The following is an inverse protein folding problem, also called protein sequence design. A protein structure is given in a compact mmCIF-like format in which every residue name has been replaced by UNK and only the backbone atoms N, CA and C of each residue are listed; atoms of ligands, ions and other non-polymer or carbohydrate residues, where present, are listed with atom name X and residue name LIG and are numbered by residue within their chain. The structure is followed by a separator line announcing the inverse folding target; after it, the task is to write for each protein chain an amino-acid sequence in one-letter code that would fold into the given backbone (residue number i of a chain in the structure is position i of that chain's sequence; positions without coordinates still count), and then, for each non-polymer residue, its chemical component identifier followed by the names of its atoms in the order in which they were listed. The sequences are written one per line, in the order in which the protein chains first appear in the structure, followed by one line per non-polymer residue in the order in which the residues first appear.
data_IF_146274318929
#
_entry.id   IF_146274318929
#
_cell.length_a   1.000
_cell.length_b   1.000
_cell.length_c   1.000
_cell.angle_alpha   90.00
_cell.angle_beta   90.00
_cell.angle_gamma   90.00
#
_symmetry.space_group_name_H-M   'P 1'
#
loop_
_entity.id
_entity.type
_entity.pdbx_description
1 polymer ?
#
# COMPACT_ATOMS: atom_id res chain seq x y z
N UNK A 1 11.94 -18.08 -3.90
CA UNK A 1 11.36 -18.05 -4.91
C UNK A 1 11.35 -16.65 -5.28
N UNK A 2 11.78 -16.01 -6.18
CA UNK A 2 11.34 -14.37 -6.67
C UNK A 2 10.00 -14.46 -7.79
N UNK A 3 9.50 -13.14 -7.83
CA UNK A 3 8.22 -12.99 -8.91
C UNK A 3 8.45 -11.38 -9.34
N UNK A 4 7.82 -11.07 -10.49
CA UNK A 4 7.77 -9.82 -10.97
C UNK A 4 7.11 -9.30 -10.37
N UNK A 5 7.14 -7.68 -10.09
CA UNK A 5 6.67 -7.05 -9.77
C UNK A 5 4.88 -7.12 -10.35
N UNK A 6 4.10 -6.92 -9.95
CA UNK A 6 2.27 -7.46 -10.03
C UNK A 6 2.43 -6.12 -11.54
N UNK A 7 2.07 -5.05 -10.46
CA UNK A 7 1.55 -3.90 -10.79
C UNK A 7 3.16 -2.63 -11.08
N UNK A 8 3.59 -3.04 -12.19
CA UNK A 8 4.96 -2.39 -12.13
C UNK A 8 5.06 -0.95 -12.97
N UNK A 9 3.54 -0.23 -12.41
CA UNK A 9 3.40 1.35 -13.28
C UNK A 9 4.38 2.11 -12.44
N UNK A 10 5.12 2.11 -11.50
CA UNK A 10 5.63 2.83 -10.45
C UNK A 10 6.64 1.20 -9.95
N UNK A 11 7.93 2.45 -9.87
CA UNK A 11 9.22 0.98 -9.33
C UNK A 11 9.62 1.85 -8.12
N UNK A 12 9.09 1.22 -7.03
CA UNK A 12 9.25 1.61 -5.58
C UNK A 12 10.92 1.60 -5.39
N UNK A 13 11.05 2.41 -4.31
CA UNK A 13 12.68 2.80 -4.39
C UNK A 13 12.25 2.70 -2.82
N UNK A 14 13.83 2.55 -1.98
CA UNK A 14 14.24 2.12 -1.23
C UNK A 14 14.91 3.25 -0.34
N UNK A 15 15.03 3.78 0.78
CA UNK A 15 16.08 4.85 1.66
C UNK A 15 17.69 3.85 1.59
N UNK A 16 19.03 4.45 1.34
CA UNK A 16 19.75 4.02 1.35
C UNK A 16 20.42 4.60 2.22
N UNK A 17 21.69 4.18 3.56
CA UNK A 17 22.21 4.45 4.26
C UNK A 17 22.86 6.29 4.82
N UNK A 18 22.94 6.68 3.20
CA UNK A 18 23.51 7.88 2.99
C UNK A 18 22.21 9.15 3.28
N UNK A 19 20.92 8.40 3.33
CA UNK A 19 19.70 9.56 3.29
C UNK A 19 19.23 9.67 1.98
N UNK A 20 19.70 8.80 0.84
CA UNK A 20 19.14 8.81 -0.39
C UNK A 20 18.00 8.02 -0.90
N UNK A 21 17.83 7.32 -1.80
CA UNK A 21 17.20 6.90 -2.25
C UNK A 21 17.83 5.87 -3.71
N UNK A 22 17.36 4.39 -3.87
CA UNK A 22 17.90 3.92 -4.83
C UNK A 22 16.61 3.04 -5.16
N UNK A 23 16.25 2.56 -6.59
CA UNK A 23 15.48 1.41 -7.25
C UNK A 23 15.20 0.39 -6.10
N UNK A 24 14.33 -0.50 -6.09
CA UNK A 24 14.39 -1.05 -4.51
C UNK A 24 15.37 -2.71 -5.43
N UNK A 25 15.41 -3.01 -4.37
CA UNK A 25 16.50 -4.59 -4.94
C UNK A 25 15.09 -5.35 -5.58
N UNK A 26 15.87 -6.79 -6.17
CA UNK A 26 15.15 -7.98 -6.19
C UNK A 26 14.34 -8.47 -5.20
N UNK A 27 15.22 -8.40 -4.06
CA UNK A 27 14.83 -8.80 -2.76
C UNK A 27 13.58 -8.52 -2.33
N UNK A 28 13.29 -7.36 -2.71
CA UNK A 28 11.97 -6.93 -2.26
C UNK A 28 10.47 -7.64 -3.02
N UNK A 29 11.14 -8.82 -3.91
CA UNK A 29 9.70 -9.30 -4.73
C UNK A 29 9.88 -10.98 -4.80
N UNK A 30 9.80 -11.19 -3.22
CA UNK A 30 10.22 -12.69 -3.00
C UNK A 30 8.67 -13.20 -2.35
N UNK A 31 9.19 -14.77 -2.51
CA UNK A 31 8.12 -15.48 -1.41
C UNK A 31 9.02 -15.91 -0.18
N UNK A 32 8.16 -15.97 1.06
CA UNK A 32 9.13 -16.11 2.33
C UNK A 32 8.55 -16.80 3.07
N UNK A 33 9.38 -17.88 4.39
CA UNK A 33 8.04 -18.71 5.00
C UNK A 33 7.83 -17.75 6.06
N UNK A 34 6.43 -18.38 6.45
CA UNK A 34 5.96 -18.25 7.53
C UNK A 34 5.02 -18.70 8.29
N UNK A 35 5.48 -18.94 9.83
CA UNK A 35 5.05 -19.93 10.29
C UNK A 35 3.38 -19.48 10.74
N UNK A 36 3.33 -18.09 10.72
CA UNK A 36 1.78 -17.55 10.86
C UNK A 36 1.12 -18.17 9.53
N UNK A 37 1.11 -18.19 8.87
CA UNK A 37 0.74 -19.00 7.78
C UNK A 37 -0.12 -19.78 7.64
N UNK A 38 -1.38 -20.32 7.67
CA UNK A 38 -1.89 -21.25 7.43
C UNK A 38 -2.62 -21.55 6.23
N UNK A 39 -3.18 -23.26 6.23
CA UNK A 39 -4.07 -23.54 4.92
C UNK A 39 -5.22 -23.80 5.35
N UNK A 40 -5.72 -23.82 6.64
CA UNK A 40 -7.17 -23.51 7.07
C UNK A 40 -8.32 -22.93 6.40
N UNK A 41 -7.63 -21.96 6.00
CA UNK A 41 -8.05 -20.99 5.55
C UNK A 41 -7.40 -20.45 4.29
N UNK A 42 -7.99 -19.89 2.98
CA UNK A 42 -6.92 -19.53 2.21
C UNK A 42 -6.19 -20.31 0.77
N UNK A 43 -5.25 -20.01 0.42
CA UNK A 43 -4.25 -20.84 0.11
C UNK A 43 -2.79 -21.10 0.31
N UNK A 44 -2.76 -20.58 1.73
CA UNK A 44 -1.45 -20.57 2.21
C UNK A 44 -0.46 -19.61 1.79
N UNK A 45 -1.01 -18.74 0.78
CA UNK A 45 -0.03 -17.54 0.69
C UNK A 45 -0.48 -16.09 0.98
N UNK A 46 0.47 -15.49 1.84
CA UNK A 46 -0.35 -14.03 2.52
C UNK A 46 0.75 -13.23 1.99
N UNK A 47 -0.01 -12.02 1.63
CA UNK A 47 0.76 -10.20 1.07
C UNK A 47 0.79 -10.07 2.28
N UNK A 48 2.53 -9.74 1.98
CA UNK A 48 3.10 -8.50 3.30
C UNK A 48 3.44 -7.37 2.39
N UNK A 49 2.96 -6.39 3.20
CA UNK A 49 3.48 -4.83 2.93
C UNK A 49 3.59 -3.86 4.18
N UNK A 50 5.08 -4.26 4.00
CA UNK A 50 5.78 -3.68 5.02
C UNK A 50 5.62 -2.28 5.18
N UNK A 51 5.26 -1.43 4.27
CA UNK A 51 5.07 0.21 4.98
C UNK A 51 3.73 0.30 5.22
N UNK A 52 2.99 -1.14 5.51
CA UNK A 52 1.08 -0.49 5.36
C UNK A 52 1.22 -1.34 6.66
N UNK A 53 1.93 -2.37 7.42
CA UNK A 53 1.45 -3.33 8.05
C UNK A 53 2.69 -3.28 9.41
N UNK A 54 2.37 -3.03 10.92
CA UNK A 54 3.44 -3.48 11.78
C UNK A 54 3.86 -4.82 11.69
N UNK A 55 3.52 -5.93 11.53
CA UNK A 55 3.56 -7.50 11.77
C UNK A 55 4.11 -7.45 10.66
N UNK A 56 3.31 -6.79 9.24
CA UNK A 56 4.36 -6.85 8.19
C UNK A 56 5.85 -6.37 8.38
N UNK A 57 6.10 -5.03 8.59
CA UNK A 57 7.17 -4.55 8.89
C UNK A 57 8.15 -5.23 9.75
N UNK A 58 7.66 -5.68 10.73
CA UNK A 58 8.69 -6.82 11.55
C UNK A 58 9.58 -8.30 10.97
N UNK A 59 8.03 -8.87 10.13
CA UNK A 59 8.60 -9.84 8.96
C UNK A 59 9.19 -9.71 8.40
N UNK A 60 9.07 -8.36 7.37
CA UNK A 60 9.94 -7.91 6.24
C UNK A 60 11.83 -8.03 6.82
N UNK A 61 11.04 -6.91 7.70
CA UNK A 61 12.71 -6.46 8.58
C UNK A 61 13.41 -7.97 9.10
N UNK A 62 13.18 -9.19 9.69
CA UNK A 62 13.79 -10.36 9.59
C UNK A 62 14.00 -10.93 8.85
N UNK A 63 14.02 -10.77 7.26
CA UNK A 63 13.66 -11.62 6.29
C UNK A 63 14.82 -10.43 5.49
N UNK A 64 15.29 -9.25 5.92
CA UNK A 64 15.78 -8.37 5.02
C UNK A 64 15.26 -7.92 3.88
N UNK A 65 13.86 -8.10 4.15
CA UNK A 65 13.11 -7.33 2.68
C UNK A 65 12.62 -6.28 3.05
N UNK A 66 12.81 -4.61 1.99
CA UNK A 66 12.92 -3.71 2.62
C UNK A 66 11.75 -3.09 2.30
N UNK A 67 11.39 -1.55 3.13
CA UNK A 67 9.84 -1.27 2.55
C UNK A 67 9.92 -0.64 1.23
N UNK A 68 8.74 -0.04 1.14
CA UNK A 68 8.71 0.39 0.00
C UNK A 68 8.15 1.66 -0.51
N UNK A 69 8.68 2.37 -1.16
CA UNK A 69 8.71 4.01 -0.84
C UNK A 69 8.16 4.45 -2.12
N UNK A 70 8.03 6.00 -2.43
CA UNK A 70 8.14 6.59 -3.38
C UNK A 70 8.75 8.51 -2.67
N UNK A 71 9.35 8.88 -3.63
CA UNK A 71 10.12 10.26 -3.47
C UNK A 71 8.82 11.67 -3.53
N UNK A 72 8.62 12.34 -2.48
CA UNK A 72 7.75 13.28 -3.16
C UNK A 72 8.25 14.59 -3.05
N UNK A 73 7.77 15.97 -4.40
CA UNK A 73 8.71 16.85 -4.24
C UNK A 73 9.43 17.82 -3.38
N UNK A 74 9.19 17.01 -2.03
CA UNK A 74 10.27 17.32 -1.19
C UNK A 74 11.61 16.64 -0.79
N UNK A 75 11.69 15.58 -2.24
CA UNK A 75 12.89 14.97 -1.75
C UNK A 75 12.60 13.30 -0.50
N UNK A 76 11.24 13.74 0.16
CA UNK A 76 11.16 13.07 1.14
C UNK A 76 10.54 11.58 0.46
N UNK A 77 10.88 10.19 1.49
CA UNK A 77 10.74 8.98 1.27
C UNK A 77 8.75 9.22 1.52
N UNK A 78 8.13 8.27 1.16
CA UNK A 78 6.56 8.46 1.13
C UNK A 78 6.21 7.06 0.80
N UNK A 79 5.07 6.09 1.65
CA UNK A 79 4.55 4.87 0.88
C UNK A 79 3.74 5.51 -0.44
N UNK A 80 3.19 4.90 -0.93
CA UNK A 80 2.41 4.90 -2.17
C UNK A 80 1.03 5.63 -1.97
N UNK A 81 1.02 6.07 -1.42
CA UNK A 81 -0.45 6.73 -0.69
C UNK A 81 -0.06 7.79 0.21
N UNK A 82 -0.60 8.94 0.30
CA UNK A 82 -1.00 9.81 1.24
C UNK A 82 -1.66 10.30 2.27
N UNK A 83 -1.74 10.92 3.33
CA UNK A 83 -2.04 10.32 4.87
C UNK A 83 -3.85 10.16 4.67
N UNK A 84 -4.03 10.46 3.53
CA UNK A 84 -5.55 9.95 3.54
C UNK A 84 -5.74 8.87 2.58
N UNK A 85 -5.24 8.21 2.46
CA UNK A 85 -4.97 7.34 1.78
C UNK A 85 -5.31 7.53 0.35
N UNK A 86 -4.89 8.01 -0.56
CA UNK A 86 -4.83 8.71 -1.66
C UNK A 86 -3.75 8.71 -2.33
N UNK A 87 -3.56 8.05 -3.53
CA UNK A 87 -2.48 7.95 -4.42
C UNK A 87 -1.88 9.48 -5.05
N UNK A 88 -0.90 10.09 -4.34
CA UNK A 88 -0.38 10.97 -4.66
C UNK A 88 -0.50 11.44 -6.53
N UNK A 89 -0.66 12.46 -6.74
CA UNK A 89 -0.28 13.24 -7.96
C UNK A 89 0.70 13.25 -8.31
N UNK A 90 0.95 13.09 -9.84
CA UNK A 90 2.11 12.84 -10.87
C UNK A 90 3.17 14.19 -10.15
N UNK A 91 2.21 15.53 -10.35
CA UNK A 91 2.75 16.92 -9.98
C UNK A 91 3.07 16.82 -8.47
N UNK A 92 2.69 16.16 -7.63
CA UNK A 92 3.16 16.09 -6.27
C UNK A 92 4.83 14.88 -5.47
N UNK A 93 4.86 14.46 -6.65
CA UNK A 93 5.67 13.71 -7.10
C UNK A 93 7.82 14.59 -7.51
N UNK A 94 8.37 13.94 -6.95
CA UNK A 94 9.93 14.61 -7.06
C UNK A 94 10.29 14.00 -8.62
N UNK A 95 10.00 15.21 -9.36
CA UNK A 95 10.93 15.04 -11.01
C UNK A 95 11.60 13.81 -11.48
N UNK A 96 12.74 13.93 -10.74
CA UNK A 96 13.71 12.83 -11.01
C UNK A 96 13.03 11.42 -11.18
N UNK A 97 12.94 11.18 -9.76
CA UNK A 97 11.83 9.84 -9.89
C UNK A 97 10.71 10.24 -10.27
N UNK A 98 10.25 10.55 -10.51
CA UNK A 98 8.66 10.24 -11.97
C UNK A 98 9.52 9.68 -13.16
N UNK A 99 10.60 10.33 -13.73
CA UNK A 99 11.29 10.25 -14.54
C UNK A 99 12.12 8.75 -14.73
N UNK A 100 12.15 8.48 -14.04
CA UNK A 100 13.19 6.82 -13.49
C UNK A 100 12.32 5.93 -13.45
N UNK A 101 11.53 6.39 -12.35
CA UNK A 101 10.89 4.94 -11.77
C UNK A 101 9.21 4.74 -12.17
N UNK A 102 8.79 5.91 -12.42
CA UNK A 102 7.14 6.40 -13.08
C UNK A 102 6.60 5.88 -14.49
N UNK A 103 6.23 4.75 -14.75
CA UNK A 103 5.20 4.74 -16.12
C UNK A 103 3.89 6.19 -16.29
N UNK A 104 4.51 7.27 -16.50
CA UNK A 104 3.35 8.02 -16.52
C UNK A 104 1.95 7.97 -17.06
N UNK A 105 2.03 6.99 -18.42
CA UNK A 105 1.00 7.03 -18.90
C UNK A 105 -0.23 6.15 -17.93
N UNK A 106 0.59 5.14 -17.48
CA UNK A 106 -0.17 3.71 -16.99
C UNK A 106 -0.49 4.43 -15.17
N UNK A 107 0.25 5.10 -15.11
CA UNK A 107 -0.06 5.89 -13.55
C UNK A 107 -1.09 7.21 -13.52
N UNK A 108 -1.10 7.40 -14.79
CA UNK A 108 -2.03 8.68 -14.53
C UNK A 108 -3.79 7.74 -14.92
N UNK A 109 -4.03 6.79 -14.56
CA UNK A 109 -5.47 6.23 -14.23
C UNK A 109 -5.42 5.82 -12.82
N UNK A 110 -4.64 5.99 -11.79
CA UNK A 110 -4.97 6.01 -10.64
C UNK A 110 -4.09 7.21 -9.85
N UNK A 111 -3.76 8.11 -10.51
CA UNK A 111 -3.52 9.28 -9.40
C UNK A 111 -4.21 9.66 -8.99
N UNK A 112 -4.73 10.51 -7.66
CA UNK A 112 -5.92 10.89 -7.13
C UNK A 112 -6.36 10.01 -6.65
N UNK A 113 -6.37 8.82 -6.39
CA UNK A 113 -7.64 7.73 -6.52
C UNK A 113 -7.75 6.86 -4.94
N UNK A 114 -8.57 6.92 -4.23
CA UNK A 114 -8.36 6.71 -2.79
C UNK A 114 -8.59 4.94 -2.61
N UNK A 115 -7.78 4.38 -1.83
CA UNK A 115 -7.18 2.49 -1.55
C UNK A 115 -8.76 2.27 -1.12
N UNK A 116 -9.33 3.04 -0.45
CA UNK A 116 -11.02 2.56 -0.22
C UNK A 116 -11.78 3.66 -0.32
N UNK A 117 -13.12 3.45 -0.57
CA UNK A 117 -14.52 4.63 -1.10
C UNK A 117 -14.19 5.34 0.71
N UNK A 118 -14.47 4.20 1.84
CA UNK A 118 -14.40 4.84 3.17
C UNK A 118 -13.78 6.16 3.41
N UNK A 119 -12.25 6.19 2.62
CA UNK A 119 -11.56 7.11 2.59
C UNK A 119 -12.14 8.55 1.94
N UNK A 120 -12.44 8.21 0.83
CA UNK A 120 -12.39 9.32 -0.19
C UNK A 120 -13.87 10.17 0.28
N UNK A 121 -13.83 11.21 0.69
CA UNK A 121 -14.97 12.39 0.94
C UNK A 121 -16.33 12.72 0.69
N UNK A 122 -16.69 12.50 -0.87
CA UNK A 122 -17.49 11.70 -1.62
C UNK A 122 -18.28 11.39 -0.79
N UNK A 123 -17.74 9.58 -0.20
CA UNK A 123 -19.21 9.25 0.46
C UNK A 123 -19.34 9.68 1.96
N UNK A 124 -18.97 10.92 2.55
CA UNK A 124 -19.22 11.46 3.62
C UNK A 124 -19.89 12.78 3.84
N UNK A 125 -21.14 12.42 4.05
CA UNK A 125 -22.63 13.63 4.01
C UNK A 125 -22.55 14.25 5.35
N UNK A 126 -22.64 15.32 5.54
CA UNK A 126 -22.84 15.79 7.08
C UNK A 126 -22.11 15.74 7.89
N UNK A 127 -20.59 15.18 7.55
CA UNK A 127 -19.70 14.65 8.61
C UNK A 127 -20.01 13.15 9.29
N UNK A 128 -20.77 12.01 8.51
CA UNK A 128 -20.85 11.34 8.41
C UNK A 128 -20.71 10.34 7.40
N UNK A 129 -20.18 8.91 7.71
CA UNK A 129 -20.02 8.06 6.53
C UNK A 129 -21.21 7.71 5.78
N UNK A 130 -21.32 7.51 4.68
CA UNK A 130 -22.44 6.96 3.70
C UNK A 130 -21.92 5.45 3.35
N UNK A 131 -21.82 4.58 4.09
CA UNK A 131 -21.40 2.99 4.46
C UNK A 131 -22.42 2.56 3.22
N UNK A 132 -23.00 2.81 2.79
CA UNK A 132 -24.21 2.27 1.76
C UNK A 132 -23.66 2.68 0.22
N UNK A 133 -23.53 3.82 -0.23
CA UNK A 133 -23.30 4.63 -1.08
C UNK A 133 -21.59 4.18 -1.53
N UNK A 134 -21.02 3.66 -0.32
CA UNK A 134 -19.24 3.45 -0.47
C UNK A 134 -19.42 2.01 -0.82
N UNK A 135 -20.45 1.33 -0.39
CA UNK A 135 -20.15 -0.15 -0.65
C UNK A 135 -20.80 -0.68 -2.05
N UNK A 136 -22.03 0.63 -2.50
CA UNK A 136 -22.68 0.38 -4.27
C UNK A 136 -21.86 1.01 -5.44
N UNK A 137 -20.72 1.58 -4.97
CA UNK A 137 -19.44 2.23 -5.80
C UNK A 137 -18.55 1.47 -5.92
N UNK A 138 -18.19 1.31 -7.51
CA UNK A 138 -16.63 0.66 -7.46
C UNK A 138 -15.61 1.13 -6.57
N UNK A 139 -15.07 -0.15 -6.31
CA UNK A 139 -13.95 0.20 -5.49
C UNK A 139 -12.46 0.04 -5.99
N UNK A 140 -11.38 0.45 -6.15
CA UNK A 140 -10.78 0.09 -6.66
C UNK A 140 -9.76 -1.37 -6.80
N UNK A 141 -9.89 -2.11 -5.42
CA UNK A 141 -9.87 -3.54 -5.47
C UNK A 141 -10.46 -4.69 -6.46
N UNK A 142 -11.46 -4.03 -6.78
CA UNK A 142 -12.67 -4.61 -7.90
C UNK A 142 -12.15 -3.89 -9.21
N UNK A 143 -11.67 -3.26 -9.34
CA UNK A 143 -11.12 -2.58 -10.59
C UNK A 143 -9.21 -2.94 -10.96
N UNK A 144 -8.44 -3.31 -9.49
CA UNK A 144 -7.44 -4.14 -9.92
C UNK A 144 -7.69 -5.55 -10.09
N UNK A 145 -8.89 -6.20 -9.85
CA UNK A 145 -9.01 -7.89 -10.36
C UNK A 145 -9.55 -7.81 -11.33
N UNK A 146 -10.46 -6.67 -11.84
CA UNK A 146 -10.62 -6.98 -13.34
C UNK A 146 -9.81 -7.05 -14.17
N UNK A 147 -8.67 -6.00 -13.88
CA UNK A 147 -7.82 -5.25 -14.86
C UNK A 147 -6.99 -6.87 -14.75
N UNK A 148 -6.53 -7.88 -13.39
CA UNK A 148 -5.72 -8.84 -13.61
C UNK A 148 -6.55 -9.85 -13.99
N UNK A 149 -7.66 -9.97 -14.10
CA UNK A 149 -8.33 -10.95 -14.85
C UNK A 149 -8.49 -10.88 -16.47
N UNK A 150 -8.58 -9.49 -17.11
CA UNK A 150 -8.04 -8.85 -18.25
C UNK A 150 -6.81 -9.38 -19.03
N UNK A 151 -6.04 -9.46 -18.18
CA UNK A 151 -4.39 -9.82 -18.44
C UNK A 151 -3.89 -11.00 -18.25
N UNK A 152 -5.30 -12.07 -18.12
CA UNK A 152 -4.77 -13.68 -17.31
C UNK A 152 -4.04 -13.70 -16.59
N UNK A 153 -3.50 -12.82 -15.22
CA UNK A 153 -2.66 -13.07 -14.22
C UNK A 153 -3.67 -13.30 -13.13
N UNK A 154 -5.09 -12.82 -13.35
CA UNK A 154 -5.80 -13.65 -12.00
C UNK A 154 -6.01 -15.22 -12.23
N UNK A 155 -5.80 -16.41 -11.01
CA UNK A 155 -5.85 -17.28 -11.05
C UNK A 155 -7.80 -17.61 -11.16
N UNK A 156 -8.02 -16.74 -9.82
CA UNK A 156 -9.69 -16.71 -8.81
C UNK A 156 -9.43 -15.33 -7.90
N UNK A 157 -10.71 -15.06 -7.77
CA UNK A 157 -11.23 -13.60 -7.35
C UNK A 157 -12.45 -14.16 -6.45
N UNK A 158 -12.22 -13.81 -4.78
CA UNK A 158 -13.23 -14.23 -4.42
C UNK A 158 -13.29 -12.94 -3.36
N UNK A 159 -14.57 -12.77 -2.99
CA UNK A 159 -15.05 -11.63 -2.19
C UNK A 159 -14.82 -12.31 -0.50
N UNK A 160 -13.95 -11.89 -0.11
CA UNK A 160 -13.54 -12.43 1.66
C UNK A 160 -14.36 -11.19 2.56
N UNK A 161 -14.93 -11.63 3.60
CA UNK A 161 -15.85 -10.99 4.57
C UNK A 161 -15.21 -11.17 5.60
N UNK A 162 -14.19 -9.80 6.52
CA UNK A 162 -13.24 -9.75 7.77
C UNK A 162 -13.77 -8.57 8.41
N UNK A 163 -13.18 -8.42 10.12
CA UNK A 163 -12.72 -7.60 10.48
C UNK A 163 -12.31 -6.65 10.32
N UNK A 164 -12.43 -5.19 10.31
CA UNK A 164 -11.55 -4.57 10.21
C UNK A 164 -11.73 -3.54 10.80
N UNK A 165 -10.22 -3.06 11.55
CA UNK A 165 -10.59 -2.10 12.65
C UNK A 165 -10.94 -0.54 12.49
N UNK A 166 -11.79 -0.01 12.73
CA UNK A 166 -12.18 1.12 12.67
C UNK A 166 -12.52 2.10 13.83
N UNK A 167 -12.59 3.54 13.16
CA UNK A 167 -11.95 4.50 14.04
C UNK A 167 -13.40 5.07 15.20
N UNK A 168 -13.26 4.68 16.25
CA UNK A 168 -14.43 5.08 17.33
C UNK A 168 -15.12 6.01 17.22
N UNK A 169 -14.62 7.11 16.74
CA UNK A 169 -15.07 8.55 16.69
C UNK A 169 -15.44 8.69 15.16
N UNK A 170 -15.21 8.45 13.69
CA UNK A 170 -15.89 8.50 12.76
C UNK A 170 -16.42 7.18 11.90
N UNK A 171 -16.41 6.29 12.54
CA UNK A 171 -17.07 4.71 12.07
C UNK A 171 -16.26 4.52 10.27
N UNK A 172 -14.73 5.36 10.65
CA UNK A 172 -14.12 4.97 9.48
C UNK A 172 -12.81 3.70 9.61
N UNK A 173 -12.76 3.06 8.18
CA UNK A 173 -12.07 2.06 8.17
C UNK A 173 -10.36 2.75 8.48
N UNK A 174 -9.69 2.46 9.92
CA UNK A 174 -8.32 2.74 10.26
C UNK A 174 -6.89 2.93 8.77
N UNK A 175 -7.05 3.75 8.36
CA UNK A 175 -5.26 3.75 7.53
C UNK A 175 -4.17 3.46 8.57
N UNK A 176 -3.61 1.87 8.33
CA UNK A 176 -2.29 1.91 8.79
C UNK A 176 -0.96 2.77 8.21
N UNK A 177 -0.54 3.35 8.22
CA UNK A 177 0.54 4.76 8.21
C UNK A 177 1.71 4.87 8.63
N UNK A 178 2.91 4.62 8.47
CA UNK A 178 4.46 5.01 8.84
C UNK A 178 4.68 6.22 9.19
N UNK A 179 4.27 7.13 10.42
CA UNK A 179 5.00 8.29 11.04
C UNK A 179 5.53 8.54 11.72
N UNK A 180 6.63 9.45 11.82
CA UNK A 180 7.24 9.57 12.45
C UNK A 180 7.38 10.00 13.60
N UNK A 181 7.88 9.74 14.88
CA UNK A 181 7.11 10.05 16.23
C UNK A 181 8.04 9.78 17.32
N UNK A 182 8.14 10.69 18.15
CA UNK A 182 9.01 10.92 19.12
C UNK A 182 8.76 9.73 20.45
N UNK A 183 9.41 8.75 20.84
CA UNK A 183 9.40 8.20 22.08
C UNK A 183 10.51 7.93 22.73
N UNK A 184 10.23 7.72 24.35
CA UNK A 184 11.37 7.83 25.60
C UNK A 184 11.67 6.01 25.39
N UNK A 185 12.94 5.67 25.40
CA UNK A 185 12.97 4.24 25.55
C UNK A 185 13.41 3.83 26.83
N UNK A 186 12.14 3.21 27.22
CA UNK A 186 12.22 3.35 29.17
C UNK A 186 12.85 2.01 29.54
N UNK A 187 13.03 1.03 28.15
CA UNK A 187 13.96 0.03 28.84
C UNK A 187 15.37 0.53 28.63
N UNK A 188 16.41 1.44 28.53
CA UNK A 188 17.63 1.85 28.39
C UNK A 188 17.98 2.54 30.26
N UNK A 189 16.69 3.04 30.48
CA UNK A 189 16.86 3.24 32.21
C UNK A 189 17.52 1.43 33.22
#
# INVERSE_FOLDING_TARGET
MEYEQLIPWVKPVETTEDGGWKEASAKAFRVIPGDYVTTEDGTGIVHIAPTFGADDANVARAAGIPSLFMINKKGETRPMVDLTGKFYLLDELDEAFVKECVDVEKYKEYQGRWVKNAYDPQFTIDGKYDEKAAQAAESLDVYICMMLKQAGLAFKMEKHVHNYPHCWRTDKPVLYYPLDSWFIRSTAC
#
